data_IF_404664333220
#
_entry.id   IF_404664333220
#
_cell.length_a   1.000
_cell.length_b   1.000
_cell.length_c   1.000
_cell.angle_alpha   90.00
_cell.angle_beta   90.00
_cell.angle_gamma   90.00
#
_symmetry.space_group_name_H-M   'P 1'
#
loop_
_entity.id
_entity.type
_entity.pdbx_description
1 polymer ?
#
# COMPACT_ATOMS: atom_id res chain seq x y z
N UNK A 1 -4.00 -5.78 -28.88
CA UNK A 1 -4.09 -4.18 -28.60
C UNK A 1 -3.78 -4.12 -27.03
N UNK A 2 -2.37 -3.85 -26.23
CA UNK A 2 -2.47 -3.95 -25.07
C UNK A 2 -2.97 -2.37 -24.81
N UNK A 3 -4.05 -2.12 -24.41
CA UNK A 3 -4.69 -0.88 -23.83
C UNK A 3 -3.73 -0.23 -23.17
N UNK A 4 -3.16 0.97 -23.21
CA UNK A 4 -2.10 2.09 -22.83
C UNK A 4 -2.52 2.05 -21.39
N UNK A 5 -3.52 2.25 -21.02
CA UNK A 5 -4.03 2.31 -19.66
C UNK A 5 -3.56 1.02 -19.16
N UNK A 6 -3.27 0.19 -19.36
CA UNK A 6 -2.49 -0.80 -18.52
C UNK A 6 -1.23 -0.75 -18.44
N UNK A 7 -0.39 -0.18 -18.87
CA UNK A 7 1.24 0.12 -18.39
C UNK A 7 0.94 1.47 -17.06
N UNK A 8 0.19 2.61 -17.08
CA UNK A 8 -0.07 3.60 -16.20
C UNK A 8 0.43 3.00 -14.61
N UNK A 9 0.87 3.45 -13.69
CA UNK A 9 1.31 3.27 -12.59
C UNK A 9 0.09 4.25 -11.68
N UNK A 10 -0.62 4.07 -10.38
CA UNK A 10 -1.13 4.98 -9.63
C UNK A 10 -0.15 5.20 -8.13
N UNK A 11 0.02 6.33 -8.23
CA UNK A 11 1.27 6.76 -7.02
C UNK A 11 -0.12 7.64 -5.83
N UNK A 12 0.08 7.48 -4.61
CA UNK A 12 -0.27 8.03 -3.72
C UNK A 12 0.41 8.33 -2.41
N UNK A 13 0.70 9.71 -1.80
CA UNK A 13 1.40 9.99 -0.94
C UNK A 13 0.78 9.01 0.39
N UNK A 14 1.67 8.81 1.10
CA UNK A 14 1.19 8.06 2.84
C UNK A 14 1.77 8.82 3.88
N UNK A 15 0.72 9.09 4.87
CA UNK A 15 1.03 9.55 6.03
C UNK A 15 0.10 9.11 7.28
N UNK A 16 0.32 8.64 8.13
CA UNK A 16 -0.33 8.35 9.30
C UNK A 16 0.13 9.53 10.98
N UNK A 17 -1.05 10.32 10.81
CA UNK A 17 -0.81 11.43 12.60
C UNK A 17 -0.80 10.12 13.55
N UNK A 18 0.52 10.95 13.91
CA UNK A 18 0.98 10.10 15.30
C UNK A 18 -0.04 9.99 16.26
N UNK A 19 -1.63 10.85 16.28
CA UNK A 19 -2.77 10.85 17.15
C UNK A 19 -3.19 9.27 16.57
N UNK A 20 -2.88 8.69 16.00
CA UNK A 20 -3.79 7.31 15.30
C UNK A 20 -3.44 6.37 16.19
N UNK A 21 -5.18 6.05 16.28
CA UNK A 21 -5.76 4.95 17.55
C UNK A 21 -4.72 3.79 17.75
N UNK A 22 -4.31 3.33 16.90
CA UNK A 22 -3.50 2.15 16.32
C UNK A 22 -2.19 2.09 17.68
N UNK A 23 -1.52 2.87 17.28
CA UNK A 23 -0.21 3.36 17.91
C UNK A 23 0.08 3.48 19.11
N UNK A 24 -0.97 3.41 20.28
CA UNK A 24 -1.60 3.16 21.21
C UNK A 24 -0.96 1.33 22.07
N UNK A 25 -1.22 0.88 21.06
CA UNK A 25 -1.33 -0.58 21.23
C UNK A 25 0.03 -1.51 20.09
N UNK A 26 0.45 -0.50 19.24
CA UNK A 26 1.16 -1.00 18.43
C UNK A 26 2.30 0.10 18.21
N UNK A 27 3.32 0.06 18.52
CA UNK A 27 3.56 -0.94 19.66
C UNK A 27 4.09 0.18 20.97
N UNK A 28 3.56 -0.05 22.35
CA UNK A 28 3.98 0.94 23.50
C UNK A 28 5.16 1.55 23.97
N UNK A 29 5.42 2.55 23.70
CA UNK A 29 6.79 3.10 23.93
C UNK A 29 7.75 3.15 22.42
N UNK A 30 7.63 2.23 21.42
CA UNK A 30 7.92 2.30 19.80
C UNK A 30 7.01 2.30 18.86
N UNK A 31 6.06 2.95 18.39
CA UNK A 31 4.95 2.98 17.78
C UNK A 31 5.40 2.74 16.14
N UNK A 32 5.06 1.80 15.82
CA UNK A 32 5.02 1.78 14.23
C UNK A 32 3.44 2.00 13.05
N UNK A 33 3.89 1.88 12.13
CA UNK A 33 2.67 1.58 11.17
C UNK A 33 1.92 -0.01 11.25
N UNK A 34 0.93 0.17 11.51
CA UNK A 34 0.46 -1.46 11.45
C UNK A 34 0.52 -2.16 9.82
N UNK A 35 1.56 -2.98 9.60
CA UNK A 35 1.08 -3.65 8.41
C UNK A 35 -0.29 -3.66 7.56
N UNK A 36 -1.34 -3.94 8.87
CA UNK A 36 -2.38 -4.32 7.77
C UNK A 36 -3.28 -2.83 7.31
N UNK A 37 -2.64 -1.51 7.93
CA UNK A 37 -3.07 0.05 7.79
C UNK A 37 -2.48 -0.10 6.25
N UNK A 38 -1.71 -0.24 6.06
CA UNK A 38 -0.58 0.00 5.09
C UNK A 38 -1.03 -1.08 3.75
N UNK A 39 -1.54 -2.24 3.72
CA UNK A 39 -2.30 -3.00 3.04
C UNK A 39 -3.79 -2.40 2.70
N UNK A 40 -4.12 -1.62 3.50
CA UNK A 40 -5.81 -1.56 3.29
C UNK A 40 -5.67 -0.13 2.59
N UNK A 41 -4.62 0.74 2.53
CA UNK A 41 -4.28 1.89 1.94
C UNK A 41 -4.19 1.43 0.58
N UNK A 42 -3.30 0.27 0.12
CA UNK A 42 -2.97 -0.23 -0.95
C UNK A 42 -4.72 -0.33 -1.48
N UNK A 43 -5.50 -1.39 -0.81
CA UNK A 43 -6.98 -1.82 -1.49
C UNK A 43 -7.73 -0.10 -1.58
N UNK A 44 -7.67 0.37 -0.68
CA UNK A 44 -8.09 1.74 -1.07
C UNK A 44 -7.60 2.63 -2.46
N UNK A 45 -6.75 2.85 -2.45
CA UNK A 45 -6.24 2.94 -4.04
C UNK A 45 -6.56 2.08 -5.26
N UNK A 46 -6.76 0.82 -4.78
CA UNK A 46 -6.91 0.27 -5.98
C UNK A 46 -8.40 0.54 -6.40
N UNK A 47 -9.16 0.19 -5.55
CA UNK A 47 -10.55 1.03 -5.38
C UNK A 47 -10.87 2.62 -6.12
N UNK A 48 -9.55 3.33 -5.78
CA UNK A 48 -9.68 4.73 -6.64
C UNK A 48 -9.10 4.60 -7.82
N UNK A 49 -8.79 4.12 -8.11
CA UNK A 49 -7.85 4.10 -9.45
C UNK A 49 -8.13 3.24 -10.60
N UNK A 50 -9.03 1.94 -9.91
CA UNK A 50 -9.85 0.88 -11.10
C UNK A 50 -11.01 0.25 -10.85
N UNK A 51 -11.53 1.28 -9.75
CA UNK A 51 -13.01 0.94 -9.22
C UNK A 51 -13.24 -0.46 -8.35
N UNK A 52 -11.80 -1.45 -8.52
CA UNK A 52 -11.94 -2.82 -7.94
C UNK A 52 -11.82 -2.65 -6.43
N UNK A 53 -12.54 -3.92 -6.18
CA UNK A 53 -12.27 -4.05 -4.58
C UNK A 53 -10.87 -5.09 -4.68
N UNK A 54 -10.31 -5.44 -2.96
CA UNK A 54 -9.53 -6.64 -3.44
C UNK A 54 -10.09 -7.67 -2.78
N UNK A 55 -9.88 -9.11 -3.64
CA UNK A 55 -10.04 -10.33 -3.60
C UNK A 55 -9.23 -10.72 -2.79
N UNK A 56 -7.58 -10.96 -2.96
CA UNK A 56 -6.93 -11.48 -2.05
C UNK A 56 -5.22 -10.54 -2.25
N UNK A 57 -4.95 -10.71 -1.00
CA UNK A 57 -3.13 -10.38 -0.65
C UNK A 57 -2.38 -11.65 -1.17
N UNK A 58 -1.75 -11.85 -2.05
CA UNK A 58 -1.33 -12.90 -2.70
C UNK A 58 0.21 -12.71 -2.09
N UNK A 59 0.50 -11.75 -1.80
CA UNK A 59 1.80 -11.81 -0.91
C UNK A 59 2.00 -10.22 -0.31
N UNK A 60 2.76 -10.47 0.70
CA UNK A 60 3.34 -8.89 1.32
C UNK A 60 4.43 -9.14 2.34
N UNK A 61 5.63 -8.69 1.44
CA UNK A 61 6.74 -8.33 2.09
C UNK A 61 7.12 -7.01 2.94
N UNK A 62 7.63 -7.10 3.87
CA UNK A 62 7.80 -5.84 5.37
C UNK A 62 8.88 -5.79 5.34
N UNK A 63 9.59 -5.08 4.79
CA UNK A 63 11.08 -4.81 4.78
C UNK A 63 11.80 -3.49 5.88
N UNK A 64 11.21 -2.52 6.20
CA UNK A 64 11.39 -1.64 7.48
C UNK A 64 10.03 -1.34 7.90
N UNK A 65 9.91 -0.48 9.15
CA UNK A 65 8.79 0.09 9.36
C UNK A 65 8.28 1.49 9.09
N UNK A 66 7.39 1.99 8.79
CA UNK A 66 7.07 3.49 8.75
C UNK A 66 6.88 4.09 10.35
N UNK A 67 7.07 5.02 10.29
CA UNK A 67 6.78 5.44 11.88
C UNK A 67 6.11 6.58 11.62
N UNK A 68 5.41 7.18 12.82
CA UNK A 68 4.17 7.95 12.85
C UNK A 68 4.40 9.08 12.33
N UNK A 69 3.73 10.01 11.79
CA UNK A 69 4.12 11.25 10.75
C UNK A 69 5.52 11.45 9.91
N UNK A 70 5.77 10.16 9.71
CA UNK A 70 6.91 9.64 8.57
C UNK A 70 6.13 9.97 7.22
N UNK A 71 6.75 10.67 6.22
CA UNK A 71 6.61 10.30 4.61
C UNK A 71 6.47 9.69 3.98
N UNK A 72 5.74 8.74 3.28
CA UNK A 72 5.90 7.56 2.42
C UNK A 72 5.23 7.78 0.65
N UNK A 73 5.21 7.33 -0.08
CA UNK A 73 4.61 7.11 -0.88
C UNK A 73 4.22 5.58 -0.99
N UNK A 74 2.78 5.30 -1.64
CA UNK A 74 2.18 4.18 -2.28
C UNK A 74 2.03 4.11 -4.08
N UNK A 75 2.65 3.09 -4.67
CA UNK A 75 2.73 2.90 -5.86
C UNK A 75 2.05 1.62 -6.19
N UNK A 76 0.81 1.57 -6.78
CA UNK A 76 -0.01 0.44 -7.33
C UNK A 76 0.87 0.46 -8.91
N UNK A 77 1.07 -0.69 -9.63
CA UNK A 77 1.35 -1.29 -10.99
C UNK A 77 0.27 -2.52 -11.31
N UNK A 78 -0.25 -2.01 -12.55
CA UNK A 78 -0.94 -3.34 -13.15
C UNK A 78 0.50 -4.46 -13.39
N UNK A 79 -0.15 -5.42 -13.19
CA UNK A 79 0.69 -6.84 -13.90
C UNK A 79 0.56 -7.91 -14.71
N UNK A 80 -1.22 -7.46 -14.76
CA UNK A 80 -1.87 -8.20 -15.65
C UNK A 80 -3.33 -8.54 -14.99
N UNK A 81 -4.33 -8.75 -15.64
CA UNK A 81 -5.89 -8.51 -15.53
C UNK A 81 -5.97 -9.32 -14.21
N UNK A 82 -7.07 -7.87 -13.21
CA UNK A 82 -6.97 -8.03 -12.10
C UNK A 82 -5.66 -8.37 -11.36
N UNK A 83 -4.42 -8.30 -11.17
CA UNK A 83 -2.95 -8.68 -10.24
C UNK A 83 -2.36 -7.03 -10.40
N UNK A 84 -2.23 -6.94 -9.35
CA UNK A 84 -1.51 -5.54 -9.22
C UNK A 84 -0.90 -5.55 -8.47
N UNK A 85 0.51 -5.04 -8.41
CA UNK A 85 1.90 -4.99 -7.35
C UNK A 85 1.93 -3.17 -6.52
N UNK A 86 1.58 -3.61 -5.51
CA UNK A 86 2.06 -2.51 -4.83
C UNK A 86 3.45 -2.00 -3.85
N UNK A 87 3.91 -1.48 -4.04
CA UNK A 87 4.80 -0.74 -3.07
C UNK A 87 5.09 0.78 -2.21
N UNK A 88 5.50 0.42 -1.26
CA UNK A 88 5.53 1.38 -0.14
C UNK A 88 7.33 2.13 0.02
N UNK A 89 7.22 3.62 -0.23
CA UNK A 89 8.55 3.49 0.02
C UNK A 89 8.64 4.94 0.43
N UNK A 90 9.52 5.09 1.57
CA UNK A 90 10.35 6.31 2.05
C UNK A 90 11.17 6.65 1.44
N UNK A 91 11.66 8.14 0.88
CA UNK A 91 12.61 8.39 0.28
C UNK A 91 13.12 7.03 -0.75
N UNK A 92 14.02 6.73 -0.95
CA UNK A 92 14.55 5.74 -1.90
C UNK A 92 14.43 4.18 -1.18
N UNK A 93 14.21 4.30 0.43
CA UNK A 93 13.97 2.89 0.62
C UNK A 93 12.47 1.76 0.40
N UNK A 94 12.55 0.52 -0.06
CA UNK A 94 11.12 0.17 -0.16
C UNK A 94 10.69 -0.39 1.41
N UNK A 95 9.91 0.06 1.94
CA UNK A 95 9.37 -0.08 3.47
C UNK A 95 8.44 -1.77 2.71
N UNK A 96 7.68 -1.60 2.38
CA UNK A 96 6.32 -2.63 1.90
C UNK A 96 6.49 -3.20 0.60
N UNK A 97 5.99 -4.43 -0.01
CA UNK A 97 6.06 -4.28 -1.34
C UNK A 97 5.18 -5.92 -1.34
N UNK A 98 4.35 -5.89 -2.17
CA UNK A 98 3.57 -7.07 -1.98
C UNK A 98 2.68 -7.35 -3.64
N UNK A 99 2.01 -8.47 -3.80
CA UNK A 99 0.51 -8.51 -4.83
C UNK A 99 -0.63 -8.25 -4.69
N UNK A 100 -1.45 -7.60 -4.90
CA UNK A 100 -2.98 -7.54 -5.08
C UNK A 100 -3.74 -8.78 -6.02
N UNK A 101 -4.57 -9.10 -5.53
CA UNK A 101 -5.49 -9.48 -6.84
C UNK A 101 -7.06 -8.71 -6.52
N UNK A 102 -7.69 -8.58 -7.54
CA UNK A 102 -9.14 -7.62 -7.44
C UNK A 102 -9.95 -8.71 -7.35
N UNK A 103 -11.23 -8.19 -6.91
CA UNK A 103 -12.22 -8.81 -7.31
C UNK A 103 -12.67 -8.59 -8.93
N UNK A 104 -13.56 -10.11 -9.55
CA UNK A 104 -13.76 -9.77 -10.82
C UNK A 104 -14.36 -9.02 -10.87
#
# INVERSE_FOLDING_TARGET
>A
MTDTDDLASHVRPLRFDAAHPSFAGHFPGRPIVAGVLLIEQAAEALREWRGKGVRQVIDAKFLAPLLPDENAELELVALAEGRYRFTVRRDADTLLRGTLEATA
#
